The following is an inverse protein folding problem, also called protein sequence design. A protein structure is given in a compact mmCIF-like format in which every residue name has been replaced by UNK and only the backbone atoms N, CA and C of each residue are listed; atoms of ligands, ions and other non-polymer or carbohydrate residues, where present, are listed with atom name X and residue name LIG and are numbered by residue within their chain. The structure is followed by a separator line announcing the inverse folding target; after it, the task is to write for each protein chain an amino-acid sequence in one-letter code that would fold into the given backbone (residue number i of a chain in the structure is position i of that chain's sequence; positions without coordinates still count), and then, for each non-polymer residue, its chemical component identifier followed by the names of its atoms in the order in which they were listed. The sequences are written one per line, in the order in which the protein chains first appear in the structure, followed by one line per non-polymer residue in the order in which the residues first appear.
data_IF_880595144517
#
_entry.id   IF_880595144517
#
_cell.length_a   1.000
_cell.length_b   1.000
_cell.length_c   1.000
_cell.angle_alpha   90.00
_cell.angle_beta   90.00
_cell.angle_gamma   90.00
#
_symmetry.space_group_name_H-M   'P 1'
#
loop_
_entity.id
_entity.type
_entity.pdbx_description
1 polymer ?
#
# COMPACT_ATOMS: atom_id res chain seq x y z
N UNK A 1 26.75 -7.48 -15.77
CA UNK A 1 25.98 -7.39 -17.62
C UNK A 1 24.96 -7.07 -16.57
N UNK A 2 24.18 -8.04 -15.71
CA UNK A 2 22.74 -8.43 -15.14
C UNK A 2 22.44 -6.99 -14.36
N UNK A 3 23.49 -6.21 -13.67
CA UNK A 3 22.51 -4.94 -12.81
C UNK A 3 23.10 -3.88 -13.76
N UNK A 4 23.98 -3.90 -14.86
CA UNK A 4 24.09 -2.55 -15.61
C UNK A 4 22.97 -2.66 -16.32
N UNK A 5 22.42 -3.99 -17.16
CA UNK A 5 20.51 -3.74 -17.35
C UNK A 5 19.37 -3.59 -16.97
N UNK A 6 19.32 -4.20 -15.52
CA UNK A 6 18.61 -3.77 -14.88
C UNK A 6 18.69 -1.75 -14.58
N UNK A 7 19.98 -1.33 -14.62
CA UNK A 7 20.04 0.02 -14.26
C UNK A 7 19.44 0.69 -15.76
N UNK A 8 19.34 0.16 -16.59
CA UNK A 8 19.24 1.25 -18.22
C UNK A 8 17.92 0.46 -18.49
N UNK A 9 17.16 -0.45 -17.91
CA UNK A 9 15.84 -0.61 -17.95
C UNK A 9 14.86 0.65 -16.78
N UNK A 10 15.53 0.91 -15.42
CA UNK A 10 15.28 1.92 -14.98
C UNK A 10 15.38 3.11 -15.32
N UNK A 11 16.45 3.25 -15.93
CA UNK A 11 16.44 4.75 -16.31
C UNK A 11 15.56 5.19 -17.42
N UNK A 12 15.42 4.02 -18.81
CA UNK A 12 14.24 4.14 -19.40
C UNK A 12 12.82 4.18 -18.94
N UNK A 13 12.29 3.75 -17.80
CA UNK A 13 11.05 3.28 -17.16
C UNK A 13 11.01 4.97 -16.57
N UNK A 14 11.99 5.59 -15.25
CA UNK A 14 12.15 6.98 -15.30
C UNK A 14 12.61 8.27 -15.92
N UNK A 15 12.96 8.12 -17.34
CA UNK A 15 12.90 9.10 -18.15
C UNK A 15 11.59 9.66 -19.04
N UNK A 16 10.99 8.97 -19.01
CA UNK A 16 9.01 9.31 -19.96
C UNK A 16 8.20 9.94 -18.97
N UNK A 17 8.56 10.20 -17.30
CA UNK A 17 7.71 10.90 -16.77
C UNK A 17 8.42 12.48 -16.29
N UNK A 18 7.93 13.57 -16.69
CA UNK A 18 7.93 14.88 -16.54
C UNK A 18 7.26 14.74 -15.12
N UNK A 19 8.61 14.93 -13.99
CA UNK A 19 8.05 14.86 -12.26
C UNK A 19 8.93 16.13 -11.60
N UNK A 20 7.95 17.07 -10.82
CA UNK A 20 9.00 17.29 -9.78
C UNK A 20 9.36 16.67 -9.37
N UNK A 21 10.98 17.01 -8.53
CA UNK A 21 11.77 16.30 -7.87
C UNK A 21 10.75 16.15 -6.13
N UNK A 22 10.54 15.36 -5.88
CA UNK A 22 9.71 15.19 -4.29
C UNK A 22 10.63 15.92 -2.88
N UNK A 23 10.35 16.96 -2.60
CA UNK A 23 11.11 17.27 -0.97
C UNK A 23 10.24 16.33 0.40
N UNK A 24 11.07 15.30 1.06
CA UNK A 24 10.57 14.74 2.11
C UNK A 24 10.69 15.81 3.07
N UNK A 25 9.87 15.56 4.16
CA UNK A 25 9.55 16.33 5.43
C UNK A 25 11.38 16.28 6.54
N UNK A 26 11.64 17.47 6.72
CA UNK A 26 12.80 17.71 7.67
C UNK A 26 13.95 17.69 7.06
N UNK A 27 14.00 17.12 5.18
CA UNK A 27 15.09 17.36 4.22
C UNK A 27 15.45 15.64 4.57
N UNK A 28 14.59 14.88 4.96
CA UNK A 28 14.95 13.68 5.07
C UNK A 28 15.45 13.05 3.92
N UNK A 29 16.24 11.84 3.94
CA UNK A 29 16.93 11.26 2.67
C UNK A 29 15.84 9.51 2.73
N UNK A 30 15.73 9.15 3.92
CA UNK A 30 15.06 7.29 4.14
C UNK A 30 13.87 7.67 4.40
N UNK A 31 13.38 6.75 3.53
CA UNK A 31 11.67 6.65 3.11
C UNK A 31 10.86 4.87 3.80
N UNK A 32 10.18 4.86 4.84
CA UNK A 32 9.53 3.90 4.97
C UNK A 32 8.15 3.52 4.52
N UNK A 33 8.29 2.79 2.74
CA UNK A 33 7.22 3.35 2.26
C UNK A 33 5.76 1.56 2.92
N UNK A 34 4.88 1.83 3.69
CA UNK A 34 3.92 1.26 3.67
C UNK A 34 3.16 1.09 2.48
N UNK A 35 3.09 -0.30 2.23
CA UNK A 35 2.48 -0.81 0.38
C UNK A 35 1.33 -2.24 0.91
N UNK A 36 0.13 -1.89 0.11
CA UNK A 36 -0.58 -2.75 0.18
C UNK A 36 -0.95 -3.63 -0.95
N UNK A 37 -0.81 -3.11 -2.07
CA UNK A 37 -0.35 -3.47 -3.52
C UNK A 37 0.41 -2.74 -4.86
N UNK A 38 0.54 -3.74 -5.52
CA UNK A 38 1.20 -2.97 -6.61
C UNK A 38 0.70 -1.88 -7.56
N UNK A 39 -0.36 -2.33 -8.25
CA UNK A 39 -1.71 -1.04 -8.56
C UNK A 39 -1.47 0.39 -8.09
N UNK A 40 -1.75 0.40 -6.99
CA UNK A 40 -1.60 1.50 -5.70
C UNK A 40 -0.06 1.65 -5.50
N UNK A 41 1.05 1.39 -5.60
CA UNK A 41 2.20 1.60 -5.41
C UNK A 41 2.82 2.64 -6.17
N UNK A 42 2.99 1.39 -7.86
CA UNK A 42 3.52 1.98 -8.90
C UNK A 42 4.24 3.42 -9.08
N UNK A 43 3.01 4.10 -9.08
CA UNK A 43 3.98 5.59 -9.33
C UNK A 43 4.17 5.96 -7.90
N UNK A 44 3.53 5.83 -6.94
CA UNK A 44 4.60 6.63 -5.55
C UNK A 44 6.24 5.93 -5.71
N UNK A 45 6.10 4.54 -5.52
CA UNK A 45 7.31 4.16 -6.25
C UNK A 45 8.62 4.70 -7.23
N UNK A 46 7.76 5.50 -8.39
CA UNK A 46 8.63 5.45 -9.20
C UNK A 46 8.62 7.00 -9.05
N UNK A 47 7.79 7.99 -8.32
CA UNK A 47 7.79 9.17 -7.41
C UNK A 47 9.32 9.27 -7.04
N UNK A 48 9.05 8.51 -5.41
CA UNK A 48 10.39 8.34 -4.77
C UNK A 48 11.56 8.25 -5.27
N UNK A 49 11.60 6.82 -6.37
CA UNK A 49 12.69 6.27 -7.15
C UNK A 49 13.34 7.84 -7.88
N UNK A 50 12.66 8.70 -9.07
CA UNK A 50 12.93 9.60 -9.87
C UNK A 50 13.11 10.91 -8.87
N UNK A 51 13.07 10.88 -7.11
CA UNK A 51 13.81 11.89 -6.85
C UNK A 51 14.67 11.59 -5.29
N UNK A 52 15.24 10.59 -5.74
CA UNK A 52 16.68 10.07 -5.16
C UNK A 52 16.43 9.69 -3.58
N UNK A 53 15.32 9.26 -3.53
CA UNK A 53 14.68 8.80 -2.23
C UNK A 53 15.02 7.34 -1.88
N UNK A 54 15.82 7.14 -0.42
CA UNK A 54 16.07 6.16 -0.44
C UNK A 54 14.95 5.41 0.08
N UNK A 55 14.27 4.31 -0.14
CA UNK A 55 12.87 3.81 0.28
C UNK A 55 13.22 2.24 0.57
N UNK A 56 12.76 2.03 1.69
CA UNK A 56 12.24 0.80 1.91
C UNK A 56 10.54 0.81 1.95
N UNK A 57 10.22 -0.88 1.12
CA UNK A 57 9.28 -0.92 1.16
C UNK A 57 8.59 -2.24 2.29
N UNK A 58 7.50 -2.01 2.75
CA UNK A 58 6.97 -2.34 4.20
C UNK A 58 5.27 -2.91 3.94
N UNK A 59 5.45 -4.58 3.49
CA UNK A 59 4.62 -4.91 3.53
C UNK A 59 3.77 -5.19 4.51
N UNK A 60 3.00 -4.58 5.26
CA UNK A 60 2.28 -4.96 6.42
C UNK A 60 0.99 -5.31 6.29
N UNK A 61 0.56 -6.34 6.15
CA UNK A 61 -1.31 -6.51 5.81
C UNK A 61 -1.81 -7.77 6.26
N UNK A 62 -2.03 -7.27 7.22
CA UNK A 62 -2.70 -8.34 8.01
C UNK A 62 -4.56 -8.68 7.72
N UNK A 63 -4.84 -7.89 7.08
CA UNK A 63 -6.48 -7.39 6.34
C UNK A 63 -6.42 -8.06 4.83
N UNK A 64 -5.69 -8.95 4.27
CA UNK A 64 -5.70 -9.21 2.96
C UNK A 64 -6.36 -10.89 3.21
N UNK A 65 -7.38 -11.00 2.58
CA UNK A 65 -7.86 -12.22 2.89
C UNK A 65 -8.67 -12.86 1.53
N UNK A 66 -8.58 -14.20 1.13
CA UNK A 66 -7.88 -15.05 1.91
C UNK A 66 -6.29 -14.80 1.45
N UNK A 67 -5.23 -16.04 2.24
CA UNK A 67 -4.12 -15.73 2.06
C UNK A 67 -3.44 -15.70 0.22
N UNK A 68 -3.91 -16.77 -0.53
CA UNK A 68 -3.96 -16.62 -1.72
C UNK A 68 -3.89 -15.27 -2.36
N UNK A 69 -4.79 -14.37 -1.68
CA UNK A 69 -4.58 -12.85 -2.28
C UNK A 69 -3.59 -12.38 -1.47
N UNK A 70 -3.36 -12.37 -0.38
CA UNK A 70 -2.29 -11.68 0.16
C UNK A 70 -0.88 -12.24 -0.60
N UNK A 71 -0.20 -13.46 -1.09
CA UNK A 71 0.64 -13.63 -1.67
C UNK A 71 0.76 -13.11 -2.90
N UNK A 72 0.01 -12.98 -3.96
CA UNK A 72 -0.42 -12.68 -5.03
C UNK A 72 0.21 -10.94 -4.90
N UNK A 73 -0.82 -10.43 -4.25
CA UNK A 73 -0.25 -8.94 -3.75
C UNK A 73 1.06 -8.58 -3.52
N UNK A 74 1.80 -9.48 -2.60
CA UNK A 74 3.19 -9.47 -1.99
C UNK A 74 3.86 -10.15 -2.99
N UNK A 75 3.99 -10.67 -3.96
CA UNK A 75 4.62 -11.07 -5.05
C UNK A 75 5.25 -9.97 -6.15
N UNK A 76 3.64 -9.25 -6.34
CA UNK A 76 4.09 -8.42 -6.90
C UNK A 76 4.66 -6.68 -6.46
N UNK A 77 4.25 -6.63 -5.54
CA UNK A 77 5.41 -5.41 -4.87
C UNK A 77 6.59 -5.68 -4.80
N UNK A 78 7.13 -7.70 -4.18
CA UNK A 78 8.23 -7.38 -4.45
C UNK A 78 8.63 -7.22 -5.97
N UNK A 79 8.44 -8.35 -6.75
CA UNK A 79 9.05 -8.06 -8.00
C UNK A 79 9.22 -6.40 -8.87
N UNK A 80 8.10 -5.51 -7.90
CA UNK A 80 8.36 -4.23 -8.48
C UNK A 80 9.56 -3.43 -7.35
N UNK A 81 9.62 -3.60 -6.84
CA UNK A 81 10.72 -3.45 -5.72
C UNK A 81 11.93 -3.53 -6.13
N UNK A 82 12.36 -5.15 -6.60
CA UNK A 82 13.35 -5.46 -6.96
C UNK A 82 13.73 -4.72 -8.44
N UNK A 83 13.05 -4.41 -9.15
CA UNK A 83 12.95 -3.57 -10.22
C UNK A 83 13.46 -2.33 -10.50
N UNK A 84 13.06 -1.64 -9.09
CA UNK A 84 13.75 -0.50 -9.03
C UNK A 84 14.43 -0.48 -8.02
N UNK A 85 14.74 -1.41 -7.82
CA UNK A 85 16.35 -1.61 -6.78
C UNK A 85 15.97 -1.15 -5.29
N UNK A 86 14.49 -1.01 -5.02
CA UNK A 86 14.34 -0.78 -3.59
C UNK A 86 14.01 -2.06 -2.69
N UNK A 87 14.91 -1.85 -1.46
CA UNK A 87 14.37 -2.91 -0.39
C UNK A 87 13.23 -3.13 0.11
N UNK A 88 12.77 -4.64 0.45
CA UNK A 88 11.30 -5.05 0.07
C UNK A 88 11.62 -5.79 1.98
N UNK A 89 10.40 -5.41 2.92
CA UNK A 89 10.34 -6.17 3.99
C UNK A 89 8.74 -6.42 3.80
N UNK A 90 8.96 -8.07 3.66
CA UNK A 90 7.73 -9.05 4.06
C UNK A 90 7.26 -9.14 5.74
N UNK A 91 6.46 -8.53 6.02
CA UNK A 91 6.24 -7.94 7.49
C UNK A 91 5.39 -9.30 7.91
N UNK A 92 4.92 -9.56 9.28
CA UNK A 92 4.42 -10.73 9.68
C UNK A 92 3.03 -10.33 8.92
N UNK A 93 2.00 -12.06 8.44
CA UNK A 93 0.89 -11.74 8.04
C UNK A 93 -0.40 -12.17 9.47
N UNK A 94 -0.30 -11.30 10.43
CA UNK A 94 -0.80 -10.87 11.82
C UNK A 94 -2.50 -11.26 11.59
N UNK A 95 -2.97 -11.84 10.60
CA UNK A 95 -4.45 -11.90 10.96
C UNK A 95 -5.33 -12.19 11.58
N UNK A 96 -4.58 -13.22 12.78
CA UNK A 96 -5.93 -13.58 13.89
C UNK A 96 -5.75 -12.14 14.77
N UNK A 97 -4.65 -11.55 15.24
CA UNK A 97 -4.67 -10.21 15.52
C UNK A 97 -5.66 -8.95 15.02
N UNK A 98 -5.66 -9.12 13.59
CA UNK A 98 -6.30 -8.26 12.91
C UNK A 98 -8.27 -8.85 13.24
N UNK A 99 -8.05 -9.58 13.09
CA UNK A 99 -9.59 -9.96 13.50
C UNK A 99 -9.92 -9.92 15.22
N UNK A 100 -8.99 -9.98 16.22
CA UNK A 100 -9.43 -9.71 17.20
C UNK A 100 -9.65 -7.95 17.10
N UNK A 101 -9.14 -7.26 16.41
CA UNK A 101 -8.69 -5.83 16.47
C UNK A 101 -10.22 -5.17 16.11
N UNK A 102 -10.60 -5.87 15.16
CA UNK A 102 -11.97 -5.34 14.77
C UNK A 102 -13.29 -6.23 14.61
N UNK A 103 -13.25 -7.41 15.91
CA UNK A 103 -14.34 -7.82 16.52
C UNK A 103 -15.17 -6.95 17.01
N UNK A 104 -16.79 -7.34 16.54
CA UNK A 104 -18.07 -6.41 16.83
C UNK A 104 -17.98 -5.34 15.63
N UNK A 105 -17.00 -5.16 14.45
CA UNK A 105 -17.30 -4.08 13.92
C UNK A 105 -17.08 -5.05 12.22
N UNK A 106 -17.73 -6.00 12.58
CA UNK A 106 -17.91 -7.34 11.12
C UNK A 106 -18.93 -6.60 10.02
N UNK A 107 -20.02 -5.57 10.67
CA UNK A 107 -21.11 -5.18 9.74
C UNK A 107 -20.61 -3.86 9.77
N UNK A 108 -19.98 -3.30 9.62
CA UNK A 108 -19.19 -1.86 9.28
C UNK A 108 -18.95 -1.96 7.97
N UNK A 109 -19.65 -0.74 7.01
CA UNK A 109 -19.38 -0.64 6.42
C UNK A 109 -17.79 -0.06 5.36
N UNK A 110 -17.86 -0.07 4.40
CA UNK A 110 -16.35 0.11 4.20
C UNK A 110 -16.41 2.06 4.39
N UNK A 111 -14.94 2.82 4.52
CA UNK A 111 -15.11 3.96 5.33
C UNK A 111 -15.12 4.09 6.49
N UNK A 112 -15.94 2.80 7.09
CA UNK A 112 -16.64 3.30 8.55
C UNK A 112 -15.80 2.71 9.34
N UNK A 113 -15.64 2.86 10.84
CA UNK A 113 -14.76 2.15 12.18
C UNK A 113 -14.01 0.63 11.78
N UNK A 114 -14.48 0.15 11.04
CA UNK A 114 -13.53 -1.01 10.68
C UNK A 114 -12.23 -0.70 9.92
N UNK A 115 -12.65 0.27 9.35
CA UNK A 115 -11.60 0.51 8.41
C UNK A 115 -10.65 1.29 9.14
N UNK A 116 -11.25 2.04 9.73
CA UNK A 116 -10.50 3.09 10.87
C UNK A 116 -8.85 2.49 11.43
N UNK A 117 -10.06 1.09 12.39
CA UNK A 117 -9.18 0.28 12.94
C UNK A 117 -7.67 -0.61 12.00
N UNK A 118 -8.20 -0.73 11.13
CA UNK A 118 -7.14 -1.55 9.84
C UNK A 118 -6.23 -0.89 9.69
N UNK A 119 -6.59 0.31 9.54
CA UNK A 119 -5.64 1.60 9.17
C UNK A 119 -4.73 2.16 10.24
N UNK A 120 -5.59 1.84 11.58
CA UNK A 120 -4.41 2.44 13.00
C UNK A 120 -3.46 0.97 13.14
N UNK A 121 -3.92 -0.27 13.03
CA UNK A 121 -3.19 -1.27 13.41
C UNK A 121 -2.20 -1.41 12.41
N UNK A 122 -2.38 -1.17 11.31
CA UNK A 122 -1.06 -0.85 10.04
C UNK A 122 -0.10 0.38 9.91
N UNK A 123 -0.87 1.02 10.85
CA UNK A 123 0.55 2.35 10.76
C UNK A 123 0.94 2.70 12.31
N UNK A 124 0.48 1.87 13.18
CA UNK A 124 1.14 1.44 14.32
C UNK A 124 2.17 0.73 13.99
N UNK A 125 2.43 -0.48 13.28
CA UNK A 125 3.49 -1.48 13.01
C UNK A 125 4.14 -0.57 12.51
N UNK A 126 3.70 0.34 11.18
CA UNK A 126 4.80 1.11 10.72
C UNK A 126 5.64 1.42 11.06
N UNK A 127 5.02 2.66 12.07
CA UNK A 127 5.65 3.92 12.79
C UNK A 127 6.60 3.00 13.95
N UNK A 128 6.10 1.74 14.23
CA UNK A 128 7.49 1.31 15.13
C UNK A 128 8.59 1.01 14.56
N UNK A 129 8.29 0.13 13.22
CA UNK A 129 9.22 -0.64 12.76
C UNK A 129 10.42 0.66 12.08
N UNK A 130 9.35 2.03 11.81
CA UNK A 130 9.72 2.89 11.51
C UNK A 130 10.84 3.60 12.48
N UNK A 131 10.67 3.69 13.88
CA UNK A 131 11.67 4.36 15.24
C UNK A 131 12.54 2.82 15.03
N UNK A 132 12.40 1.90 15.37
CA UNK A 132 13.05 0.49 15.78
C UNK A 132 14.28 0.39 14.70
N UNK A 133 13.99 1.12 13.44
CA UNK A 133 15.11 0.68 12.20
C UNK A 133 15.54 2.23 11.75
N UNK A 134 15.51 3.21 12.28
CA UNK A 134 16.11 4.71 12.34
C UNK A 134 15.57 5.18 11.00
N UNK A 135 14.31 5.08 10.52
CA UNK A 135 13.73 6.19 9.53
C UNK A 135 13.09 7.06 10.33
N UNK A 136 12.70 8.63 9.93
CA UNK A 136 12.66 9.57 10.38
C UNK A 136 11.13 9.93 10.45
N UNK A 137 10.82 9.09 8.82
CA UNK A 137 9.69 9.24 7.27
C UNK A 137 8.83 8.28 7.17
N UNK A 138 7.89 8.18 7.89
CA UNK A 138 7.09 7.10 6.48
C UNK A 138 5.71 6.91 6.09
N UNK A 139 5.34 6.56 5.51
CA UNK A 139 4.52 7.13 4.15
C UNK A 139 3.57 5.73 3.81
N UNK A 140 2.44 6.06 3.19
CA UNK A 140 1.41 5.03 2.61
C UNK A 140 0.89 5.04 1.51
N UNK A 141 0.72 3.91 0.76
CA UNK A 141 0.76 3.91 -0.64
C UNK A 141 -0.91 3.76 -0.95
N UNK A 142 -1.47 4.03 1.16
CA UNK A 142 -3.54 3.83 0.25
C UNK A 142 -3.87 4.90 -0.43
N UNK A 143 -3.20 6.06 0.01
CA UNK A 143 -3.59 7.29 -0.02
C UNK A 143 -4.14 8.03 -1.82
N UNK A 144 -3.08 7.33 -2.86
CA UNK A 144 -3.48 6.99 -3.70
C UNK A 144 -4.90 6.39 -4.54
N UNK A 145 -5.79 5.68 -3.94
CA UNK A 145 -6.27 5.46 -4.07
C UNK A 145 -7.45 6.09 -3.82
N UNK A 146 -8.60 6.32 -5.40
CA UNK A 146 -10.12 7.12 -4.85
C UNK A 146 -11.15 6.14 -4.43
N UNK A 147 -10.59 5.03 -4.03
CA UNK A 147 -11.61 4.10 -3.55
C UNK A 147 -11.97 4.62 -1.56
N UNK A 148 -10.83 4.95 -1.36
CA UNK A 148 -10.46 5.44 0.09
C UNK A 148 -10.22 6.53 0.47
N UNK A 149 -10.93 6.53 1.79
CA UNK A 149 -11.03 8.19 2.45
C UNK A 149 -9.59 8.46 2.78
N UNK A 150 -9.06 9.58 2.11
CA UNK A 150 -7.92 10.28 2.44
C UNK A 150 -7.47 10.95 3.73
N UNK A 151 -8.87 11.29 4.19
CA UNK A 151 -8.59 12.00 5.55
C UNK A 151 -8.08 10.97 6.79
N UNK A 152 -9.54 9.91 6.81
CA UNK A 152 -9.22 8.68 7.48
C UNK A 152 -7.51 8.34 7.37
N UNK A 153 -7.50 8.11 6.33
CA UNK A 153 -5.83 7.49 6.01
C UNK A 153 -4.87 8.30 6.94
N UNK A 154 -4.92 9.94 6.50
CA UNK A 154 -4.01 10.97 7.38
C UNK A 154 -4.07 10.65 8.85
N UNK A 155 -5.35 11.09 9.16
CA UNK A 155 -5.43 10.92 10.83
C UNK A 155 -5.11 9.68 11.67
N UNK A 156 -5.65 8.51 10.55
CA UNK A 156 -4.82 7.24 11.27
C UNK A 156 -2.96 7.49 11.37
N UNK A 157 -2.16 7.93 9.81
CA UNK A 157 -1.13 7.56 10.18
C UNK A 157 -0.43 9.06 10.64
N UNK A 158 -1.26 9.78 11.00
CA UNK A 158 -0.92 10.85 12.41
C UNK A 158 -0.78 10.70 13.33
N UNK A 159 -2.04 9.86 13.94
CA UNK A 159 -2.16 9.03 15.32
C UNK A 159 -0.90 8.10 15.48
N UNK A 160 -0.45 6.99 14.52
CA UNK A 160 0.71 6.41 14.82
C UNK A 160 1.91 7.12 15.02
N UNK A 161 2.01 7.97 14.10
CA UNK A 161 3.89 8.85 14.26
C UNK A 161 3.66 9.42 15.22
N UNK A 162 2.24 9.82 16.20
CA UNK A 162 2.10 10.97 17.47
C UNK A 162 2.69 10.06 18.55
N UNK A 163 3.23 8.52 18.73
CA UNK A 163 3.45 7.65 19.44
C UNK A 163 5.15 8.11 19.91
N UNK A 164 6.22 8.21 19.42
CA UNK A 164 7.17 8.77 18.67
C UNK A 164 7.42 9.96 18.62
N UNK A 165 8.32 10.65 19.14
CA UNK A 165 8.64 12.43 18.94
C UNK A 165 9.86 12.28 17.96
N UNK A 166 10.19 11.32 17.26
CA UNK A 166 11.37 11.40 16.14
C UNK A 166 10.54 10.55 15.14
N UNK A 167 9.47 10.43 14.61
CA UNK A 167 8.76 9.94 13.11
C UNK A 167 7.69 11.32 12.87
N UNK A 168 8.19 10.84 11.49
CA UNK A 168 6.89 12.03 10.90
C UNK A 168 6.35 11.20 9.74
N UNK A 169 4.99 11.58 9.91
CA UNK A 169 4.29 10.67 9.05
C UNK A 169 4.07 11.88 7.52
N UNK A 170 4.18 11.25 6.56
CA UNK A 170 4.06 11.82 5.59
C UNK A 170 3.02 11.76 4.25
N UNK A 171 1.95 13.02 4.62
CA UNK A 171 0.44 12.81 4.01
C UNK A 171 0.42 13.59 3.06
N UNK A 172 1.73 13.14 2.11
CA UNK A 172 1.50 13.62 0.27
C UNK A 172 0.19 13.66 0.09
N UNK A 173 -0.44 14.60 -0.70
CA UNK A 173 -1.15 14.07 -2.08
C UNK A 173 -0.47 13.46 -2.96
N UNK A 174 -0.66 11.90 -3.00
CA UNK A 174 -0.47 11.25 -4.26
C UNK A 174 -1.14 11.33 -5.83
N UNK A 175 -2.28 11.85 -5.59
CA UNK A 175 -3.12 12.27 -6.38
C UNK A 175 -2.90 13.11 -7.27
N UNK A 176 -2.61 14.21 -6.72
CA UNK A 176 -2.43 15.60 -7.38
C UNK A 176 -1.32 15.55 -8.40
N UNK A 177 -1.27 16.71 -9.16
CA UNK A 177 -0.03 16.61 -9.97
C UNK A 177 -0.07 15.48 -11.33
N UNK A 178 -1.39 14.92 -11.62
CA UNK A 178 -1.39 13.28 -12.67
C UNK A 178 -0.79 12.19 -11.73
N UNK A 179 -0.85 12.01 -10.66
CA UNK A 179 -0.61 10.60 -9.89
C UNK A 179 -1.69 9.88 -10.11
N UNK A 180 -2.87 10.38 -10.05
CA UNK A 180 -3.88 8.90 -10.47
C UNK A 180 -4.04 8.95 -12.12
N UNK A 181 -3.59 9.33 -12.54
CA UNK A 181 -3.37 9.21 -13.98
C UNK A 181 -1.99 8.40 -14.50
N UNK A 182 -0.95 8.59 -13.80
CA UNK A 182 0.01 7.85 -13.69
C UNK A 182 -0.04 6.38 -13.37
N UNK A 183 -0.66 6.75 -12.02
CA UNK A 183 -0.58 5.09 -11.51
C UNK A 183 -1.77 4.09 -12.52
N UNK A 184 -2.63 4.56 -12.93
CA UNK A 184 -3.22 3.52 -14.19
C UNK A 184 -2.33 3.22 -15.16
N UNK A 185 -1.67 4.50 -15.62
CA UNK A 185 -0.51 4.04 -17.26
C UNK A 185 0.49 2.73 -16.46
N UNK A 186 0.69 3.19 -15.00
CA UNK A 186 2.03 2.20 -14.73
C UNK A 186 1.70 0.69 -14.39
N UNK A 187 0.56 0.60 -13.83
CA UNK A 187 -0.55 -0.19 -14.06
C UNK A 187 -0.37 -1.18 -15.22
N UNK A 188 -0.86 -0.69 -16.18
CA UNK A 188 -1.42 -1.27 -17.38
C UNK A 188 0.21 -1.69 -18.06
N UNK A 189 1.31 -1.03 -18.01
CA UNK A 189 2.60 -1.28 -18.59
C UNK A 189 3.24 -1.98 -17.88
N UNK A 190 2.93 -2.31 -16.04
CA UNK A 190 3.68 -3.45 -15.59
C UNK A 190 2.81 -4.91 -15.68
N UNK A 191 2.02 -4.53 -16.19
CA UNK A 191 0.71 -5.93 -15.92
C UNK A 191 0.34 -6.20 -14.89
N UNK A 192 0.46 -5.04 -14.18
CA UNK A 192 -0.27 -5.94 -12.42
C UNK A 192 -1.42 -6.52 -12.27
N UNK A 193 -1.32 -6.81 -11.27
CA UNK A 193 -3.34 -7.97 -10.86
C UNK A 193 -3.84 -6.77 -10.42
N UNK A 194 -4.99 -6.72 -10.44
CA UNK A 194 -6.28 -5.48 -10.77
C UNK A 194 -6.98 -6.67 -9.90
N UNK A 195 -6.84 -6.35 -8.35
CA UNK A 195 -7.92 -6.59 -7.50
C UNK A 195 -9.06 -6.12 -7.38
N UNK A 196 -10.32 -6.72 -7.02
CA UNK A 196 -11.61 -6.76 -7.49
C UNK A 196 -11.82 -5.80 -6.37
N UNK A 197 -11.32 -6.63 -4.99
CA UNK A 197 -11.99 -5.85 -3.68
C UNK A 197 -10.80 -5.10 -2.52
N UNK A 198 -11.23 -4.68 -1.63
CA UNK A 198 -10.25 -3.60 -0.79
C UNK A 198 -8.95 -4.97 0.09
N UNK A 199 -9.07 -6.25 0.45
CA UNK A 199 -8.47 -6.92 0.70
C UNK A 199 -9.03 -7.41 1.72
N UNK A 200 -10.27 -7.08 2.98
CA UNK A 200 -10.48 -8.38 3.87
C UNK A 200 -11.55 -8.80 3.47
N UNK A 201 -11.91 -9.76 4.28
CA UNK A 201 -12.86 -10.89 4.03
C UNK A 201 -14.55 -10.37 4.00
N UNK A 202 -14.63 -9.07 4.59
CA UNK A 202 -15.98 -8.50 4.58
C UNK A 202 -16.27 -7.37 3.60
N UNK A 203 -15.46 -6.65 2.78
CA UNK A 203 -14.97 -6.23 1.46
C UNK A 203 -15.34 -7.13 -0.02
N UNK A 204 -14.52 -8.50 0.79
CA UNK A 204 -15.08 -9.54 -0.15
C UNK A 204 -16.50 -10.00 0.02
N UNK A 205 -17.16 -10.05 1.04
CA UNK A 205 -18.37 -10.62 1.39
C UNK A 205 -19.13 -9.18 0.90
N UNK A 206 -19.35 -8.37 0.98
CA UNK A 206 -19.82 -7.04 0.56
C UNK A 206 -19.90 -6.67 -1.05
N UNK A 207 -18.55 -7.12 -1.75
CA UNK A 207 -18.62 -7.05 -3.35
C UNK A 207 -19.29 -7.82 -3.61
N UNK A 208 -19.12 -9.16 -3.28
CA UNK A 208 -19.59 -10.30 -3.87
C UNK A 208 -21.17 -9.83 -3.54
N UNK A 209 -22.10 -9.52 -2.51
CA UNK A 209 -23.23 -9.21 -2.64
C UNK A 209 -24.24 -8.17 -3.59
N UNK A 210 -22.90 -7.25 -3.66
CA UNK A 210 -22.86 -6.01 -5.03
C UNK A 210 -23.27 -6.61 -6.68
N UNK A 211 -22.49 -7.84 -6.48
CA UNK A 211 -21.94 -8.70 -7.98
C UNK A 211 -23.33 -9.40 -7.98
N UNK A 212 -23.63 -9.98 -6.94
CA UNK A 212 -25.27 -11.06 -7.05
C UNK A 212 -26.21 -9.75 -7.55
N UNK A 213 -26.16 -8.79 -6.90
CA UNK A 213 -27.67 -7.83 -7.16
C UNK A 213 -27.50 -7.21 -8.70
N UNK A 214 -26.03 -7.32 -9.49
CA UNK A 214 -25.86 -7.12 -10.78
C UNK A 214 -25.97 -8.16 -11.78
N UNK A 215 -26.36 -9.04 -11.40
CA UNK A 215 -25.90 -10.49 -12.39
C UNK A 215 -24.51 -10.60 -12.83
N UNK A 216 -23.35 -10.30 -11.91
CA UNK A 216 -22.21 -10.68 -12.40
C UNK A 216 -21.31 -12.06 -11.56
N UNK A 217 -20.52 -12.31 -11.36
CA UNK A 217 -20.00 -14.04 -11.82
C UNK A 217 -19.73 -13.18 -9.71
N UNK A 218 -19.79 -14.23 -8.85
CA UNK A 218 -18.99 -13.90 -7.57
C UNK A 218 -17.41 -14.46 -8.13
N UNK A 219 -17.04 -13.29 -7.41
CA UNK A 219 -15.23 -13.55 -6.70
C UNK A 219 -14.64 -14.98 -6.33
N UNK A 220 -14.35 -15.41 -6.46
CA UNK A 220 -13.79 -17.05 -5.53
C UNK A 220 -12.25 -16.79 -5.65
N UNK A 221 -11.48 -16.90 -4.17
CA UNK A 221 -10.65 -16.63 -3.23
C UNK A 221 -10.52 -17.42 -2.89
N UNK A 222 -9.65 -18.93 -2.58
CA UNK A 222 -9.42 -19.63 -1.17
C UNK A 222 -10.63 -20.27 -0.83
N UNK A 223 -11.69 -21.09 -1.08
CA UNK A 223 -12.52 -22.05 -1.18
C UNK A 223 -13.00 -21.65 0.54
N UNK A 224 -11.65 -22.58 1.44
CA UNK A 224 -11.80 -22.56 2.51
C UNK A 224 -12.45 -21.46 3.62
N UNK A 225 -12.43 -20.09 2.99
CA UNK A 225 -12.43 -18.80 4.16
C UNK A 225 -14.01 -18.66 4.40
N UNK A 226 -14.55 -19.53 3.67
CA UNK A 226 -16.43 -19.08 3.92
C UNK A 226 -16.98 -20.63 4.35
N UNK A 227 -16.59 -21.28 4.75
CA UNK A 227 -17.59 -22.64 5.53
C UNK A 227 -17.19 -22.32 6.57
#
# INVERSE_FOLDING_TARGET
QKLQSILMDNQFSLKNYSRSKLAMPNNEKKLLLHSCCAPCAGEIMEAVAASDIQTTVYFYNPNIHPREEYEIRKDENKRFCEKLGFNFIDADYDKDNWFERIKGLENEPERGKRCTECFDMRFERSALFAHENDFRVYATTLGISRWKNMDQINKSGKRAAKRYSDIHYWDFNWRKKGGSSRMIEISKREEFYQQEYCGCVYSLRDTNKWRKKNNKDRIIRGIKFYN
#
